data_IF_558593934493
#
_entry.id   IF_558593934493
#
_cell.length_a   1.000
_cell.length_b   1.000
_cell.length_c   1.000
_cell.angle_alpha   90.00
_cell.angle_beta   90.00
_cell.angle_gamma   90.00
#
_symmetry.space_group_name_H-M   'P 1'
#
loop_
_entity.id
_entity.type
_entity.pdbx_description
1 polymer ?
#
# COMPACT_ATOMS: atom_id res chain seq x y z
N UNK A 1 -23.29 -6.43 -28.30
CA UNK A 1 -23.20 -7.25 -26.57
C UNK A 1 -21.92 -6.57 -26.15
N UNK A 2 -21.45 -5.28 -25.56
CA UNK A 2 -20.16 -4.84 -25.06
C UNK A 2 -20.55 -5.07 -23.65
N UNK A 3 -19.94 -6.81 -23.17
CA UNK A 3 -19.97 -6.95 -21.63
C UNK A 3 -19.01 -6.09 -21.09
N UNK A 4 -19.18 -4.64 -20.72
CA UNK A 4 -18.36 -4.31 -19.78
C UNK A 4 -18.34 -5.26 -18.50
N UNK A 5 -17.14 -4.97 -17.77
CA UNK A 5 -17.45 -5.78 -16.75
C UNK A 5 -17.45 -5.18 -15.40
N UNK A 6 -18.47 -5.58 -14.79
CA UNK A 6 -18.91 -5.19 -13.44
C UNK A 6 -17.47 -4.80 -12.33
N UNK A 7 -17.70 -3.79 -11.51
CA UNK A 7 -16.83 -3.46 -10.80
C UNK A 7 -16.63 -4.43 -9.37
N UNK A 8 -16.77 -4.78 -8.94
CA UNK A 8 -16.17 -6.61 -8.78
C UNK A 8 -15.69 -7.21 -9.50
N UNK A 9 -15.63 -7.95 -10.54
CA UNK A 9 -14.67 -8.68 -11.91
C UNK A 9 -13.56 -7.90 -12.09
N UNK A 10 -13.73 -6.29 -12.03
CA UNK A 10 -12.43 -5.70 -12.01
C UNK A 10 -11.67 -5.62 -10.84
N UNK A 11 -12.31 -5.50 -9.47
CA UNK A 11 -11.13 -5.74 -8.51
C UNK A 11 -11.12 -7.27 -8.08
N UNK A 12 -11.43 -8.39 -8.75
CA UNK A 12 -10.90 -9.62 -8.57
C UNK A 12 -9.66 -9.82 -9.12
N UNK A 13 -10.11 -9.06 -10.93
CA UNK A 13 -8.81 -9.27 -11.73
C UNK A 13 -7.85 -8.04 -11.03
N UNK A 14 -7.14 -6.97 -10.25
CA UNK A 14 -6.53 -6.65 -9.84
C UNK A 14 -6.06 -6.97 -8.87
N UNK A 15 -6.50 -7.67 -7.76
CA UNK A 15 -6.17 -8.66 -6.89
C UNK A 15 -5.69 -9.61 -6.95
N UNK A 16 -6.01 -10.29 -8.46
CA UNK A 16 -5.35 -11.67 -8.65
C UNK A 16 -4.29 -11.19 -9.66
N UNK A 17 -4.13 -10.03 -10.38
CA UNK A 17 -2.64 -9.69 -10.74
C UNK A 17 -1.52 -9.23 -9.56
N UNK A 18 -2.39 -8.39 -8.66
CA UNK A 18 -1.34 -8.09 -7.59
C UNK A 18 -0.98 -9.21 -6.63
N UNK A 19 -1.54 -10.04 -6.74
CA UNK A 19 -0.96 -11.49 -5.83
C UNK A 19 -0.15 -12.11 -6.93
N UNK A 20 -0.19 -12.44 -7.88
CA UNK A 20 0.94 -12.56 -9.10
C UNK A 20 2.16 -11.99 -9.37
N UNK A 21 1.91 -10.63 -9.33
CA UNK A 21 3.17 -9.26 -9.34
C UNK A 21 4.01 -9.81 -7.60
N UNK A 22 2.69 -10.06 -6.69
CA UNK A 22 4.03 -10.17 -5.40
C UNK A 22 4.25 -11.79 -5.43
N UNK A 23 4.57 -12.59 -6.18
CA UNK A 23 5.08 -13.94 -6.21
C UNK A 23 6.13 -13.30 -7.15
N UNK A 24 5.97 -13.20 -8.26
CA UNK A 24 7.89 -12.48 -8.94
C UNK A 24 8.71 -11.88 -7.91
N UNK A 25 7.47 -11.17 -7.56
CA UNK A 25 8.92 -9.88 -6.91
C UNK A 25 9.37 -10.63 -5.30
N UNK A 26 8.66 -11.43 -4.87
CA UNK A 26 9.11 -12.56 -3.58
C UNK A 26 10.40 -13.54 -4.01
N UNK A 27 9.73 -13.83 -4.86
CA UNK A 27 10.82 -14.64 -6.35
C UNK A 27 12.27 -13.61 -6.26
N UNK A 28 11.93 -12.72 -6.93
CA UNK A 28 13.62 -12.01 -7.33
C UNK A 28 14.16 -11.51 -6.21
N UNK A 29 13.10 -11.40 -5.23
CA UNK A 29 14.03 -10.76 -3.87
C UNK A 29 14.60 -11.68 -3.15
N UNK A 30 14.08 -13.50 -3.35
CA UNK A 30 14.65 -14.59 -2.33
C UNK A 30 16.04 -15.02 -3.80
N UNK A 31 15.93 -14.69 -4.89
CA UNK A 31 16.68 -15.11 -5.61
C UNK A 31 18.24 -14.17 -5.50
N UNK A 32 17.84 -12.78 -5.09
CA UNK A 32 19.06 -11.78 -4.67
C UNK A 32 19.80 -12.18 -3.54
N UNK A 33 19.07 -12.68 -2.73
CA UNK A 33 18.94 -12.88 -0.81
C UNK A 33 20.17 -14.26 -1.11
N UNK A 34 19.57 -15.28 -2.39
CA UNK A 34 20.73 -16.30 -2.46
C UNK A 34 21.24 -16.43 -2.99
N UNK A 35 21.67 -15.53 -3.53
CA UNK A 35 23.22 -15.24 -4.37
C UNK A 35 24.10 -14.96 -3.58
N UNK A 36 23.74 -13.75 -2.62
CA UNK A 36 24.43 -13.05 -1.67
C UNK A 36 24.55 -13.75 -0.05
N UNK A 37 24.01 -14.82 0.16
CA UNK A 37 24.20 -16.04 1.19
C UNK A 37 22.99 -15.57 2.05
N UNK A 38 21.81 -14.71 2.18
CA UNK A 38 21.12 -13.66 3.34
C UNK A 38 19.89 -13.91 3.00
N UNK A 39 19.20 -14.98 3.61
CA UNK A 39 18.08 -14.72 3.72
C UNK A 39 17.17 -13.46 4.46
N UNK A 40 17.46 -12.87 5.60
CA UNK A 40 17.44 -12.15 6.45
C UNK A 40 17.92 -10.94 5.97
N UNK A 41 17.33 -9.51 5.85
CA UNK A 41 17.91 -8.39 5.37
C UNK A 41 18.59 -7.48 6.69
N UNK A 42 18.11 -7.65 8.06
CA UNK A 42 18.56 -7.16 8.85
C UNK A 42 19.86 -8.15 9.61
N UNK A 43 21.18 -7.48 9.01
CA UNK A 43 22.45 -8.37 9.90
C UNK A 43 23.00 -7.50 10.18
N UNK A 44 24.07 -8.01 11.02
CA UNK A 44 25.47 -7.03 11.59
C UNK A 44 26.08 -6.83 10.13
N UNK A 45 26.47 -7.41 9.47
CA UNK A 45 27.16 -6.86 8.19
C UNK A 45 26.76 -6.93 7.07
N UNK A 46 26.48 -5.64 6.76
CA UNK A 46 25.59 -4.94 5.87
C UNK A 46 25.93 -6.28 4.42
N UNK A 47 24.88 -6.21 3.66
CA UNK A 47 24.88 -6.71 2.57
C UNK A 47 25.77 -6.23 1.01
N UNK A 48 26.79 -7.26 1.17
CA UNK A 48 27.63 -6.76 -0.21
C UNK A 48 27.15 -6.74 -1.63
N UNK A 49 26.10 -5.09 -1.47
CA UNK A 49 25.44 -5.19 -2.83
C UNK A 49 26.59 -4.39 -3.62
N UNK A 50 26.67 -4.91 -4.81
CA UNK A 50 27.59 -4.56 -5.91
C UNK A 50 26.81 -3.36 -6.48
N UNK A 51 27.35 -2.56 -6.77
CA UNK A 51 26.82 -1.38 -7.71
C UNK A 51 25.85 -1.10 -8.69
N UNK A 52 26.07 -2.83 -9.41
CA UNK A 52 25.33 -3.15 -10.54
C UNK A 52 24.12 -3.92 -9.75
N UNK A 53 24.06 -4.82 -8.95
CA UNK A 53 22.79 -5.19 -8.23
C UNK A 53 22.09 -3.88 -7.76
N UNK A 54 22.73 -2.90 -7.12
CA UNK A 54 21.79 -2.00 -7.31
C UNK A 54 21.34 -1.09 -7.55
N UNK A 55 21.67 -0.94 -8.87
CA UNK A 55 21.27 0.02 -10.23
C UNK A 55 20.34 -1.06 -10.72
N UNK A 56 20.17 -2.11 -10.63
CA UNK A 56 19.24 -3.66 -11.32
C UNK A 56 17.82 -3.43 -10.25
N UNK A 57 18.25 -3.53 -9.19
CA UNK A 57 17.60 -3.38 -8.49
C UNK A 57 16.26 -2.39 -7.80
N UNK A 58 16.83 -1.22 -8.29
CA UNK A 58 16.17 0.37 -8.20
C UNK A 58 15.44 0.64 -9.63
N UNK A 59 15.90 -0.14 -10.94
CA UNK A 59 15.23 -0.29 -11.65
C UNK A 59 14.30 -1.10 -11.41
N UNK A 60 14.48 -2.17 -10.94
CA UNK A 60 12.93 -3.10 -10.64
C UNK A 60 11.82 -2.72 -9.89
N UNK A 61 12.48 -1.83 -8.99
CA UNK A 61 11.39 -1.00 -7.76
C UNK A 61 10.80 -0.12 -8.64
N UNK A 62 11.24 0.75 -9.80
CA UNK A 62 10.26 1.80 -10.86
C UNK A 62 10.04 1.30 -11.00
N UNK A 63 10.02 -0.08 -11.99
CA UNK A 63 9.03 -0.88 -12.75
C UNK A 63 7.93 -1.39 -12.28
N UNK A 64 8.02 -2.06 -10.63
CA UNK A 64 7.05 -2.59 -9.93
C UNK A 64 6.18 -1.25 -9.63
N UNK A 65 6.71 -0.15 -9.78
CA UNK A 65 5.55 1.06 -9.01
C UNK A 65 4.87 1.47 -10.41
N UNK A 66 5.63 1.55 -11.60
CA UNK A 66 5.02 1.21 -13.10
C UNK A 66 3.47 0.43 -13.29
N UNK A 67 3.98 -0.84 -12.75
CA UNK A 67 2.94 -1.78 -13.08
C UNK A 67 1.65 -1.45 -12.23
N UNK A 68 2.22 -0.95 -11.14
CA UNK A 68 0.88 -0.90 -9.47
C UNK A 68 0.03 0.51 -10.57
N UNK A 69 0.48 1.51 -11.11
CA UNK A 69 -0.11 2.37 -11.59
C UNK A 69 -0.23 1.97 -12.45
N UNK A 70 -0.04 1.72 -13.64
CA UNK A 70 -0.62 1.58 -15.02
C UNK A 70 -1.87 0.28 -14.90
N UNK A 71 -2.15 -0.65 -13.85
CA UNK A 71 -3.28 -1.35 -13.67
C UNK A 71 -4.06 -0.81 -12.81
N UNK A 72 -4.12 0.58 -12.43
CA UNK A 72 -5.10 1.48 -11.24
C UNK A 72 -5.55 2.07 -12.74
N UNK A 73 -4.83 2.86 -13.76
CA UNK A 73 -5.05 3.49 -14.87
C UNK A 73 -5.85 2.65 -16.12
N UNK A 74 -5.75 1.54 -15.91
CA UNK A 74 -6.41 0.32 -17.05
C UNK A 74 -8.12 -0.47 -16.43
N UNK A 75 -7.95 -0.41 -14.63
CA UNK A 75 -8.94 -0.86 -14.20
C UNK A 75 -9.94 0.54 -13.72
N UNK A 76 -9.86 1.81 -13.75
CA UNK A 76 -10.37 2.30 -13.20
C UNK A 76 -10.84 3.45 -14.04
N UNK A 77 -12.44 3.53 -14.41
CA UNK A 77 -12.69 4.55 -15.06
C UNK A 77 -13.45 6.17 -14.70
N UNK A 78 -12.78 6.37 -13.34
CA UNK A 78 -12.28 7.91 -12.74
C UNK A 78 -11.03 7.77 -12.27
N UNK A 79 -10.48 9.26 -12.14
CA UNK A 79 -9.60 9.65 -11.22
C UNK A 79 -9.58 8.67 -9.72
N UNK A 80 -10.61 9.13 -9.28
CA UNK A 80 -10.74 8.44 -7.85
C UNK A 80 -10.56 7.07 -7.71
N UNK A 81 -11.18 6.33 -8.60
CA UNK A 81 -11.09 4.86 -8.82
C UNK A 81 -9.82 4.20 -9.62
N UNK A 82 -9.10 4.99 -10.46
CA UNK A 82 -7.94 4.71 -10.85
C UNK A 82 -6.83 4.59 -9.38
N UNK A 83 -7.23 5.45 -8.84
CA UNK A 83 -6.23 5.47 -7.88
C UNK A 83 -6.62 4.91 -6.89
N UNK A 84 -8.17 4.48 -6.10
CA UNK A 84 -8.06 3.32 -5.47
C UNK A 84 -7.78 1.81 -5.91
N UNK A 85 -8.09 2.04 -7.50
CA UNK A 85 -7.59 0.28 -7.67
C UNK A 85 -5.73 0.16 -7.67
N UNK A 86 -4.85 1.32 -8.14
CA UNK A 86 -3.64 1.38 -7.83
C UNK A 86 -3.05 0.85 -6.40
N UNK A 87 -4.04 1.55 -5.35
CA UNK A 87 -4.10 1.46 -3.86
C UNK A 87 -4.18 0.11 -3.46
N UNK A 88 -5.08 -0.71 -4.19
CA UNK A 88 -5.90 -1.78 -3.66
C UNK A 88 -4.45 -2.95 -4.11
N UNK A 89 -4.00 -2.46 -5.84
CA UNK A 89 -2.70 -3.43 -6.29
C UNK A 89 -1.48 -3.08 -5.58
N UNK A 90 -1.21 -2.03 -4.81
CA UNK A 90 -0.23 -1.73 -3.99
C UNK A 90 -0.44 -2.46 -2.77
N UNK A 91 -1.13 -2.15 -1.69
CA UNK A 91 -1.53 -2.81 -0.50
C UNK A 91 -1.49 -4.88 -0.55
N UNK A 92 -2.13 -5.15 -2.10
CA UNK A 92 -2.49 -6.37 -2.01
C UNK A 92 -1.12 -7.00 -2.25
N UNK A 93 -0.37 -6.29 -3.23
CA UNK A 93 0.86 -6.90 -3.85
C UNK A 93 2.00 -7.10 -2.45
N UNK A 94 2.15 -5.84 -1.39
CA UNK A 94 3.20 -5.61 -0.44
C UNK A 94 2.53 -6.85 0.65
N UNK A 95 1.32 -7.12 1.13
CA UNK A 95 0.90 -7.95 1.68
C UNK A 95 1.50 -9.41 0.99
N UNK A 96 1.32 -9.68 -0.06
CA UNK A 96 1.38 -11.19 -0.50
C UNK A 96 3.31 -11.31 -0.72
N UNK A 97 3.54 -10.21 -0.94
CA UNK A 97 5.05 -10.22 -0.74
C UNK A 97 5.67 -10.87 0.11
N UNK A 98 5.24 -10.59 1.64
CA UNK A 98 5.60 -10.87 2.76
C UNK A 98 4.98 -12.29 2.88
N UNK A 99 4.01 -12.69 2.69
CA UNK A 99 3.48 -13.97 2.43
C UNK A 99 4.13 -15.04 1.68
N UNK A 100 4.28 -14.56 0.73
CA UNK A 100 5.37 -15.50 -0.50
C UNK A 100 6.49 -15.92 -0.02
N UNK A 101 7.23 -14.86 0.55
CA UNK A 101 9.14 -14.68 1.25
C UNK A 101 9.13 -15.74 2.47
N UNK A 102 7.57 -16.22 3.40
CA UNK A 102 7.73 -16.65 4.03
C UNK A 102 7.40 -18.39 3.77
N UNK A 103 6.70 -18.62 2.74
CA UNK A 103 6.64 -19.71 2.33
C UNK A 103 8.07 -20.01 1.24
N UNK A 104 8.31 -19.35 0.39
CA UNK A 104 9.95 -19.58 -0.04
C UNK A 104 10.52 -19.99 0.65
N UNK A 105 11.32 -19.07 1.65
CA UNK A 105 12.30 -18.69 2.81
C UNK A 105 12.23 -19.13 4.21
N UNK A 106 11.05 -18.78 4.44
CA UNK A 106 10.49 -18.97 6.41
C UNK A 106 11.07 -17.54 6.91
N UNK A 107 10.76 -17.08 6.09
CA UNK A 107 11.03 -15.56 6.31
C UNK A 107 10.07 -14.30 5.57
N UNK A 108 9.69 -13.47 6.64
CA UNK A 108 9.80 -12.80 7.80
C UNK A 108 8.88 -14.02 8.58
N UNK A 109 9.70 -14.22 9.81
CA UNK A 109 9.59 -15.00 11.65
C UNK A 109 8.59 -14.73 12.23
N UNK A 110 8.70 -13.33 12.17
CA UNK A 110 7.66 -12.00 12.94
C UNK A 110 7.25 -11.35 12.09
N UNK A 111 6.28 -10.65 12.66
CA UNK A 111 5.59 -9.30 12.04
C UNK A 111 6.49 -8.26 12.31
N UNK A 112 7.62 -8.48 13.18
CA UNK A 112 8.60 -7.33 14.14
C UNK A 112 9.98 -7.48 13.56
N UNK A 113 10.09 -9.08 12.24
CA UNK A 113 11.19 -8.94 11.68
C UNK A 113 11.23 -7.41 11.04
N UNK A 114 12.89 -6.83 10.66
CA UNK A 114 12.94 -5.85 9.51
C UNK A 114 13.40 -5.71 8.61
N UNK A 115 12.96 -5.39 7.44
CA UNK A 115 13.13 -5.16 6.14
C UNK A 115 13.35 -3.77 5.67
N UNK A 116 14.58 -3.76 4.28
CA UNK A 116 14.36 -2.96 3.42
C UNK A 116 13.20 -2.61 2.51
N UNK A 117 12.38 -1.76 2.46
CA UNK A 117 11.05 -1.44 2.08
C UNK A 117 11.41 -1.03 0.91
N UNK A 118 12.18 0.28 0.54
CA UNK A 118 12.78 0.88 -1.07
C UNK A 118 14.04 1.41 -0.80
N UNK A 119 14.81 1.76 -1.50
CA UNK A 119 15.91 2.54 -1.73
C UNK A 119 15.81 3.84 -2.20
N UNK A 120 15.10 4.29 -2.60
CA UNK A 120 14.22 5.40 -3.13
C UNK A 120 13.50 6.29 -2.56
N UNK A 121 13.66 7.84 -2.24
CA UNK A 121 15.25 7.86 -2.57
C UNK A 121 16.34 7.94 -1.41
N UNK A 122 15.98 7.50 -0.26
CA UNK A 122 17.11 6.66 0.70
C UNK A 122 16.38 5.57 1.05
N UNK A 123 17.13 4.51 1.66
CA UNK A 123 16.66 3.29 2.20
C UNK A 123 15.90 3.37 3.19
N UNK A 124 14.79 2.40 3.24
CA UNK A 124 13.79 2.46 4.20
C UNK A 124 13.48 1.27 4.64
N UNK A 125 13.64 1.34 6.15
CA UNK A 125 14.10 0.50 7.04
C UNK A 125 12.10 0.28 7.97
N UNK A 126 11.95 -0.50 8.13
CA UNK A 126 10.70 -0.54 8.86
C UNK A 126 10.34 -2.33 9.25
N UNK A 127 9.74 -2.54 10.36
CA UNK A 127 9.31 -3.64 10.79
C UNK A 127 8.28 -4.20 9.81
N UNK A 128 7.77 -5.36 9.73
CA UNK A 128 6.93 -5.75 8.36
C UNK A 128 5.60 -5.74 8.88
N UNK A 129 5.17 -4.96 10.39
CA UNK A 129 4.35 -4.63 10.51
C UNK A 129 3.74 -3.31 9.96
N UNK A 130 5.07 -2.91 9.56
CA UNK A 130 4.46 -1.47 9.72
C UNK A 130 4.07 -1.15 8.35
N UNK A 131 4.83 -1.49 7.04
CA UNK A 131 4.15 -1.66 5.43
C UNK A 131 3.07 -2.70 5.38
N UNK A 132 2.96 -3.66 6.32
CA UNK A 132 1.74 -4.70 6.29
C UNK A 132 0.15 -3.36 6.82
N UNK A 133 0.04 -2.90 7.62
CA UNK A 133 -0.30 -1.89 8.41
C UNK A 133 -1.09 -0.91 7.46
N UNK A 134 0.00 -0.20 6.68
CA UNK A 134 -0.09 0.76 5.46
C UNK A 134 -0.92 -0.02 4.75
N UNK A 135 -0.60 -1.18 3.98
CA UNK A 135 -1.25 -2.05 2.91
C UNK A 135 -2.67 -2.52 3.05
N UNK A 136 -2.66 -2.17 4.40
CA UNK A 136 -4.09 -3.19 4.41
C UNK A 136 -5.34 -1.64 4.48
N UNK A 137 -4.88 -0.34 4.92
CA UNK A 137 -5.47 0.88 4.82
C UNK A 137 -5.79 1.27 3.34
N UNK A 138 -4.75 0.70 2.37
CA UNK A 138 -4.79 0.91 1.20
C UNK A 138 -5.79 -0.04 0.19
N UNK A 139 -6.34 -0.73 0.87
CA UNK A 139 -6.77 -1.93 0.29
C UNK A 139 -7.96 -2.00 1.01
N UNK A 140 -8.23 -1.49 2.02
CA UNK A 140 -9.40 -0.95 2.31
C UNK A 140 -10.33 0.32 2.07
N UNK A 141 -9.38 1.19 2.06
CA UNK A 141 -9.38 2.67 1.21
C UNK A 141 -9.71 2.97 -0.49
N UNK A 142 -8.93 1.80 -1.10
CA UNK A 142 -9.22 1.93 -2.40
C UNK A 142 -10.50 0.85 -3.14
N UNK A 143 -11.00 0.01 -2.07
CA UNK A 143 -11.61 -0.59 -2.29
C UNK A 143 -13.09 -0.09 -1.49
N UNK A 144 -13.02 0.97 -1.46
CA UNK A 144 -14.77 1.91 -0.80
C UNK A 144 -14.47 2.77 -1.89
N UNK A 145 -13.22 3.36 -2.30
CA UNK A 145 -13.32 3.90 -3.65
C UNK A 145 -13.24 3.98 -5.18
N UNK A 146 -13.13 2.18 -4.71
CA UNK A 146 -13.60 1.63 -6.07
C UNK A 146 -14.80 1.48 -6.36
N UNK A 147 -15.49 0.39 -5.68
CA UNK A 147 -17.09 0.19 -5.62
C UNK A 147 -17.69 1.21 -5.23
N UNK A 148 -17.42 2.54 -4.70
CA UNK A 148 -18.66 3.47 -4.34
C UNK A 148 -18.72 4.41 -5.24
N UNK A 149 -20.11 4.84 -5.38
CA UNK A 149 -20.58 5.98 -5.88
C UNK A 149 -19.59 7.12 -6.24
N UNK A 150 -19.48 7.99 -7.69
CA UNK A 150 -18.79 9.26 -7.11
C UNK A 150 -19.64 10.40 -6.25
N UNK A 151 -18.49 10.84 -5.60
CA UNK A 151 -19.52 11.66 -4.54
C UNK A 151 -19.46 13.55 -5.72
N UNK A 152 -20.48 14.00 -5.28
CA UNK A 152 -20.59 15.18 -6.04
C UNK A 152 -20.00 16.22 -5.93
N UNK A 153 -19.27 16.15 -4.29
CA UNK A 153 -18.15 17.18 -3.85
C UNK A 153 -17.60 16.93 -2.68
N UNK A 154 -16.13 15.91 -2.53
CA UNK A 154 -15.42 15.57 -1.44
C UNK A 154 -14.61 17.36 -0.74
N UNK A 155 -14.95 17.30 0.49
CA UNK A 155 -14.00 18.23 1.10
C UNK A 155 -12.21 17.34 0.57
N UNK A 156 -11.77 17.97 0.93
CA UNK A 156 -10.11 18.61 0.71
C UNK A 156 -9.42 17.97 1.67
N UNK A 157 -9.68 18.37 2.87
CA UNK A 157 -8.82 18.27 4.06
C UNK A 157 -8.56 17.04 4.94
N UNK A 158 -9.81 16.07 4.20
CA UNK A 158 -9.39 14.58 4.82
C UNK A 158 -7.87 14.28 4.00
N UNK A 159 -7.71 14.26 3.04
CA UNK A 159 -6.63 14.09 1.81
C UNK A 159 -5.14 14.88 1.85
N UNK A 160 -5.36 16.10 2.55
CA UNK A 160 -4.29 16.98 3.41
C UNK A 160 -3.75 16.36 4.30
N UNK A 161 -4.97 15.48 5.42
CA UNK A 161 -4.36 14.94 6.81
C UNK A 161 -3.96 13.48 6.66
N UNK A 162 -4.15 12.85 5.17
CA UNK A 162 -3.86 11.23 4.79
C UNK A 162 -2.36 12.20 3.84
N UNK A 163 -2.14 13.29 3.61
CA UNK A 163 -0.54 13.25 2.79
C UNK A 163 0.93 13.64 3.54
N UNK A 164 -0.14 14.63 5.39
CA UNK A 164 0.57 14.43 6.20
C UNK A 164 1.03 13.24 6.90
N UNK A 165 0.08 12.30 7.01
CA UNK A 165 0.74 10.90 7.41
C UNK A 165 1.24 10.33 6.51
N UNK A 166 1.12 9.94 5.31
CA UNK A 166 2.25 9.77 4.43
C UNK A 166 3.68 10.18 4.71
N UNK A 167 4.10 11.50 4.85
CA UNK A 167 4.84 12.07 4.80
C UNK A 167 5.47 11.87 6.34
N UNK A 168 4.84 11.68 7.29
CA UNK A 168 5.45 11.16 8.42
C UNK A 168 5.67 9.98 8.53
N UNK A 169 4.85 9.12 7.83
CA UNK A 169 5.53 7.30 7.66
C UNK A 169 6.59 7.73 6.92
N UNK A 170 7.23 8.24 6.04
CA UNK A 170 8.52 7.84 4.73
C UNK A 170 9.41 8.62 5.81
N UNK A 171 9.38 9.96 6.92
CA UNK A 171 10.42 10.08 7.48
C UNK A 171 10.44 9.19 9.02
N UNK A 172 9.78 8.26 9.13
CA UNK A 172 9.74 7.69 10.28
C UNK A 172 10.81 6.23 9.68
N UNK A 173 10.35 5.79 8.31
CA UNK A 173 10.78 4.86 7.59
C UNK A 173 12.41 5.23 7.33
N UNK A 174 12.37 6.54 6.54
CA UNK A 174 14.00 6.78 6.54
C UNK A 174 15.01 7.81 7.29
N UNK A 175 14.76 7.34 8.74
CA UNK A 175 15.34 8.24 9.93
C UNK A 175 16.57 8.08 9.74
N UNK A 176 16.54 6.40 10.07
CA UNK A 176 18.56 6.29 10.27
C UNK A 176 19.45 6.45 8.70
N UNK A 177 18.57 6.30 7.69
CA UNK A 177 19.31 6.53 6.51
C UNK A 177 19.54 8.21 6.31
N UNK A 178 18.47 9.31 7.00
CA UNK A 178 18.81 10.74 6.70
C UNK A 178 19.98 10.88 8.13
N UNK A 179 19.79 10.91 8.93
CA UNK A 179 21.22 10.71 9.89
C UNK A 179 22.43 9.74 9.19
N UNK A 180 22.70 9.71 8.26
CA UNK A 180 23.61 8.51 7.88
C UNK A 180 24.26 9.39 6.65
N UNK A 181 23.29 10.56 6.17
CA UNK A 181 23.66 11.31 5.06
C UNK A 181 25.10 12.40 5.00
N UNK A 182 25.37 13.12 6.21
CA UNK A 182 26.36 13.58 6.32
C UNK A 182 27.71 12.57 6.19
N UNK A 183 27.57 11.69 6.27
CA UNK A 183 28.71 10.59 6.24
C UNK A 183 29.31 9.82 4.86
N UNK A 184 28.28 10.31 4.25
CA UNK A 184 28.40 10.16 2.70
C UNK A 184 27.82 8.97 1.82
N UNK A 185 27.21 8.66 0.57
CA UNK A 185 27.09 7.72 0.13
C UNK A 185 26.80 6.23 0.55
N UNK A 186 28.42 5.52 0.94
CA UNK A 186 28.31 4.39 1.14
C UNK A 186 28.00 4.01 2.69
N UNK A 187 27.97 5.12 4.08
CA UNK A 187 27.32 5.20 5.31
C UNK A 187 26.18 5.01 5.09
N UNK A 188 24.96 5.54 3.89
CA UNK A 188 23.64 5.36 3.75
C UNK A 188 23.41 4.43 3.41
N UNK A 189 24.09 3.80 2.73
CA UNK A 189 23.98 2.38 1.59
C UNK A 189 24.11 1.54 2.62
N UNK A 190 24.85 1.36 3.83
CA UNK A 190 25.01 0.44 4.63
C UNK A 190 24.52 0.71 6.13
N UNK A 191 23.62 1.63 6.37
CA UNK A 191 22.53 2.06 7.27
C UNK A 191 22.23 0.86 7.75
N UNK A 192 22.44 0.55 8.93
CA UNK A 192 21.12 -0.48 9.34
C UNK A 192 20.58 -0.13 10.83
N UNK A 193 19.06 -0.31 10.66
CA UNK A 193 18.01 0.60 11.59
C UNK A 193 18.43 0.22 13.23
N UNK A 194 18.07 1.38 13.66
CA UNK A 194 18.45 1.50 15.10
C UNK A 194 16.91 1.25 16.17
N UNK A 195 15.80 1.81 16.11
CA UNK A 195 14.76 1.81 16.94
C UNK A 195 13.75 2.60 15.88
N UNK A 196 12.69 1.75 15.79
CA UNK A 196 11.42 2.00 15.07
C UNK A 196 10.45 2.96 15.75
N UNK A 197 10.32 4.23 15.68
CA UNK A 197 9.24 5.61 16.22
C UNK A 197 7.85 4.54 16.14
N UNK A 198 7.41 3.79 16.82
CA UNK A 198 5.69 3.15 16.99
C UNK A 198 5.05 4.55 17.53
N UNK A 199 5.57 5.61 18.49
CA UNK A 199 4.36 6.68 18.72
C UNK A 199 3.69 7.48 17.17
N UNK A 200 4.93 8.07 16.72
CA UNK A 200 4.80 9.07 15.47
C UNK A 200 4.48 7.71 13.92
N UNK A 201 4.77 6.84 13.87
CA UNK A 201 4.28 6.02 13.18
C UNK A 201 2.74 5.49 13.49
N UNK A 202 2.21 5.48 14.72
CA UNK A 202 0.31 5.41 14.62
C UNK A 202 -0.32 6.56 14.26
N UNK A 203 0.64 7.72 15.24
CA UNK A 203 0.18 9.10 14.77
C UNK A 203 -0.22 8.80 12.60
N UNK A 204 1.06 8.72 12.40
CA UNK A 204 1.11 8.83 11.05
C UNK A 204 -0.09 8.12 10.08
N UNK A 205 -0.19 6.64 10.77
CA UNK A 205 -1.63 5.39 10.33
C UNK A 205 -2.77 6.31 10.59
N UNK A 206 -2.82 6.92 11.79
CA UNK A 206 -3.96 7.56 12.44
C UNK A 206 -4.65 8.48 11.13
N UNK A 207 -3.60 9.43 10.87
CA UNK A 207 -3.95 10.64 9.86
C UNK A 207 -4.15 9.95 8.13
N UNK A 208 -3.12 8.97 7.86
CA UNK A 208 -3.52 8.44 6.73
C UNK A 208 -5.36 7.53 6.55
N UNK A 209 -5.76 7.24 8.15
CA UNK A 209 -7.04 6.41 8.23
C UNK A 209 -8.26 7.76 7.23
N UNK A 210 -7.86 9.04 7.78
CA UNK A 210 -8.78 10.29 7.70
C UNK A 210 -9.56 9.83 6.05
N UNK A 211 -9.03 10.08 4.90
CA UNK A 211 -9.49 9.64 3.54
C UNK A 211 -10.43 8.33 3.76
N UNK A 212 -10.36 7.31 4.24
CA UNK A 212 -11.14 6.30 4.41
C UNK A 212 -12.13 6.11 5.01
N UNK A 213 -12.07 6.92 5.82
CA UNK A 213 -13.04 6.95 7.14
C UNK A 213 -14.16 8.06 6.76
N UNK A 214 -13.44 9.17 6.16
CA UNK A 214 -14.45 10.35 5.26
C UNK A 214 -15.30 9.62 4.30
N UNK A 215 -14.56 8.54 3.44
CA UNK A 215 -15.70 8.15 2.47
C UNK A 215 -16.37 6.68 2.97
N UNK A 216 -15.88 6.38 3.74
CA UNK A 216 -16.93 4.94 4.33
C UNK A 216 -18.16 5.85 5.20
N UNK A 217 -17.99 6.80 5.85
CA UNK A 217 -19.17 7.83 6.39
C UNK A 217 -20.23 8.10 5.39
N UNK A 218 -19.61 8.81 4.27
CA UNK A 218 -20.43 8.94 3.57
C UNK A 218 -21.25 8.33 2.32
N UNK A 219 -20.64 6.72 2.62
CA UNK A 219 -21.35 5.81 1.42
C UNK A 219 -22.16 5.36 2.23
N UNK A 220 -22.31 5.26 3.94
CA UNK A 220 -23.30 4.83 4.76
C UNK A 220 -24.45 5.82 4.71
N UNK A 221 -24.45 6.89 4.54
CA UNK A 221 -24.89 8.11 4.25
C UNK A 221 -25.85 8.31 3.45
N UNK A 222 -25.06 8.13 2.24
CA UNK A 222 -25.94 7.46 1.02
C UNK A 222 -26.90 6.67 0.79
N UNK A 223 -26.26 5.58 1.44
CA UNK A 223 -27.17 4.17 1.87
C UNK A 223 -28.50 4.34 2.85
N UNK A 224 -28.48 4.88 3.64
CA UNK A 224 -29.40 5.44 4.56
C UNK A 224 -30.47 6.46 4.22
N UNK A 225 -30.03 7.34 3.17
CA UNK A 225 -30.78 8.00 3.18
C UNK A 225 -31.71 7.80 1.70
N UNK A 226 -30.93 6.72 0.89
CA UNK A 226 -31.98 5.92 -0.18
C UNK A 226 -33.08 5.27 0.65
N UNK A 227 -32.48 4.28 1.30
CA UNK A 227 -33.43 3.50 2.41
C UNK A 227 -34.69 4.17 2.88
N UNK A 228 -34.57 5.21 3.47
CA UNK A 228 -35.26 6.22 4.49
C UNK A 228 -36.61 6.83 3.37
N UNK A 229 -35.97 7.43 2.22
CA UNK A 229 -37.18 7.52 0.68
C UNK A 229 -37.77 6.15 0.62
N UNK A 230 -37.23 5.21 0.30
CA UNK A 230 -37.88 4.12 -0.30
C UNK A 230 -38.76 3.53 0.88
N UNK A 231 -38.63 3.53 2.09
CA UNK A 231 -39.72 3.66 3.64
C UNK A 231 -40.76 4.61 3.42
N UNK A 232 -40.58 5.97 2.92
CA UNK A 232 -41.28 6.93 2.87
C UNK A 232 -42.29 6.62 1.60
N UNK A 233 -42.30 6.55 0.14
CA UNK A 233 -42.49 6.17 -0.73
C UNK A 233 -43.41 5.24 -0.50
N UNK A 234 -42.94 3.86 0.05
CA UNK A 234 -44.22 2.47 0.64
C UNK A 234 -45.40 3.23 1.57
N UNK A 235 -44.90 3.94 2.28
CA UNK A 235 -45.97 4.31 3.35
C UNK A 235 -47.25 5.09 2.93
N UNK A 236 -46.18 5.97 1.75
CA UNK A 236 -47.38 7.12 1.10
C UNK A 236 -48.53 6.26 -0.14
N UNK A 237 -48.33 5.19 -0.40
CA UNK A 237 -48.81 4.14 -1.21
C UNK A 237 -50.16 3.44 -0.95
N UNK A 238 -50.51 3.48 0.76
CA UNK A 238 -51.58 2.88 1.44
C UNK A 238 -52.75 3.63 1.61
N UNK A 239 -53.41 3.70 0.48
CA UNK A 239 -54.91 4.46 0.82
C UNK A 239 -55.68 3.22 0.94
N UNK A 240 -56.53 2.60 1.71
CA UNK A 240 -57.31 1.65 1.73
C UNK A 240 -58.44 2.38 0.57
N UNK A 241 -59.63 1.62 0.15
CA UNK A 241 -61.04 1.74 -0.48
C UNK A 241 -61.94 2.16 0.27
#
# INVERSE_FOLDING_TARGET
MNGELSERARWAIVVAFAVAMAWVEAACVFYIRALVDRVEPYQVNPLPISAALGTVELWREAATLAMIVTIGLLAGRSWRRRIGYAAIAFGVWDVFYYVFLRVICGWPKTLFDWDILFLLPLPWWAPVLAPVSIALLMILWGTVASQGGEPARAPRWPWALGGVGVVLALAVFMVDASRALPHGREAVLRVLPTTFNWPLFSVSLLLMAFPALAEARRAAELTAGVRSRHTAENSGRWSPP
#
